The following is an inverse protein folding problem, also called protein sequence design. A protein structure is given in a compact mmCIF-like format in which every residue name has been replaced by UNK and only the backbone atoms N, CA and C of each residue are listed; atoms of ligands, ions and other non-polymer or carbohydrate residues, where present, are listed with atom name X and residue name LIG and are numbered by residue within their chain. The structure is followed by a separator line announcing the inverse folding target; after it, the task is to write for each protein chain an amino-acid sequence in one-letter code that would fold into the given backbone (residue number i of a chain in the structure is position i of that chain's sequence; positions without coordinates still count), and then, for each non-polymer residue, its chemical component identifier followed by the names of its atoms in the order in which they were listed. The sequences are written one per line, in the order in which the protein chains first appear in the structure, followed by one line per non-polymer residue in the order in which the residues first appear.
data_IF_711610800023
#
_entry.id   IF_711610800023
#
_cell.length_a   1.000
_cell.length_b   1.000
_cell.length_c   1.000
_cell.angle_alpha   90.00
_cell.angle_beta   90.00
_cell.angle_gamma   90.00
#
_symmetry.space_group_name_H-M   'P 1'
#
loop_
_entity.id
_entity.type
_entity.pdbx_description
1 polymer ?
#
# COMPACT_ATOMS: atom_id res chain seq x y z
N UNK A 1 7.16 -5.03 -0.46
CA UNK A 1 6.35 -5.57 -1.81
C UNK A 1 6.42 -4.43 -2.67
N UNK A 2 6.77 -3.06 -2.35
CA UNK A 2 6.99 -2.64 -3.56
C UNK A 2 7.82 -2.56 -4.64
N UNK A 3 7.37 -2.31 -5.71
CA UNK A 3 8.60 -2.93 -7.18
C UNK A 3 8.58 -1.67 -7.50
N UNK A 4 10.31 -1.17 -7.33
CA UNK A 4 10.88 -0.16 -7.51
C UNK A 4 11.10 0.21 -9.04
N UNK A 5 11.29 1.46 -9.76
CA UNK A 5 11.75 1.48 -10.83
C UNK A 5 12.67 0.64 -11.12
N UNK A 6 12.34 0.53 -12.90
CA UNK A 6 13.88 -0.52 -13.34
C UNK A 6 13.45 -2.45 -12.95
N UNK A 7 12.75 -2.10 -12.06
CA UNK A 7 12.84 -3.87 -11.87
C UNK A 7 11.71 -4.79 -12.83
N UNK A 8 10.80 -4.12 -13.46
CA UNK A 8 9.96 -4.44 -14.50
C UNK A 8 10.51 -3.85 -15.99
N UNK A 9 10.77 -4.34 -17.08
CA UNK A 9 10.47 -3.85 -18.15
C UNK A 9 9.04 -2.74 -18.21
N UNK A 10 9.57 -1.18 -18.92
CA UNK A 10 8.69 -0.52 -19.75
C UNK A 10 6.89 -1.36 -19.66
N UNK A 11 7.28 -2.24 -20.60
CA UNK A 11 6.12 -3.37 -21.01
C UNK A 11 5.00 -3.69 -20.52
N UNK A 12 6.03 -4.27 -19.06
CA UNK A 12 5.28 -5.40 -18.34
C UNK A 12 4.30 -4.07 -17.51
N UNK A 13 5.40 -2.67 -17.19
CA UNK A 13 4.45 -1.57 -15.95
C UNK A 13 3.11 -1.30 -16.93
N UNK A 14 3.41 -1.26 -18.18
CA UNK A 14 2.49 -0.63 -19.23
C UNK A 14 1.11 -1.23 -18.89
N UNK A 15 0.91 -2.79 -19.26
CA UNK A 15 0.22 -4.11 -18.98
C UNK A 15 -0.49 -3.80 -17.77
N UNK A 16 0.44 -3.88 -16.82
CA UNK A 16 -0.37 -3.93 -15.37
C UNK A 16 -1.19 -2.34 -15.18
N UNK A 17 -0.53 -1.48 -15.49
CA UNK A 17 -1.18 -0.07 -15.54
C UNK A 17 -2.74 -0.43 -16.30
N UNK A 18 -2.78 -0.91 -17.17
CA UNK A 18 -4.16 -1.02 -18.16
C UNK A 18 -4.74 -1.58 -17.65
N UNK A 19 -4.35 -2.82 -17.43
CA UNK A 19 -5.24 -4.22 -16.19
C UNK A 19 -5.74 -3.43 -14.62
N UNK A 20 -4.97 -1.86 -14.36
CA UNK A 20 -5.19 -1.54 -13.30
C UNK A 20 -6.45 -0.32 -13.28
N UNK A 21 -6.47 -0.28 -14.74
CA UNK A 21 -6.89 1.46 -14.78
C UNK A 21 -8.49 0.85 -15.03
N UNK A 22 -8.98 -0.15 -15.57
CA UNK A 22 -10.62 -0.31 -15.15
C UNK A 22 -11.34 -0.31 -13.71
N UNK A 23 -10.15 -1.04 -13.02
CA UNK A 23 -11.15 -0.90 -11.59
C UNK A 23 -10.94 0.20 -10.65
N UNK A 24 -10.00 1.37 -11.22
CA UNK A 24 -9.98 2.39 -10.35
C UNK A 24 -11.07 3.61 -10.86
N UNK A 25 -11.24 3.51 -12.31
CA UNK A 25 -12.39 4.25 -12.88
C UNK A 25 -13.80 3.34 -12.27
N UNK A 26 -13.59 2.37 -12.02
CA UNK A 26 -15.03 1.79 -11.25
C UNK A 26 -15.21 1.98 -10.01
N UNK A 27 -14.27 2.36 -9.59
CA UNK A 27 -13.92 2.45 -7.76
C UNK A 27 -14.31 4.22 -7.71
N UNK A 28 -13.88 5.06 -8.76
CA UNK A 28 -14.06 6.95 -8.95
C UNK A 28 -15.35 6.69 -9.02
N UNK A 29 -15.57 5.70 -9.59
CA UNK A 29 -17.48 5.55 -9.99
C UNK A 29 -18.37 5.36 -8.87
N UNK A 30 -17.88 4.77 -8.26
CA UNK A 30 -18.93 4.02 -6.78
C UNK A 30 -18.45 4.75 -5.88
N UNK A 31 -17.84 5.40 -5.66
CA UNK A 31 -16.93 6.27 -4.70
C UNK A 31 -17.80 7.31 -4.74
N UNK A 32 -17.92 8.39 -6.11
CA UNK A 32 -18.52 9.26 -6.37
C UNK A 32 -20.11 9.18 -5.93
N UNK A 33 -20.95 7.80 -5.91
CA UNK A 33 -22.01 7.58 -5.77
C UNK A 33 -22.33 7.58 -4.18
N UNK A 34 -21.32 6.72 -3.78
CA UNK A 34 -21.23 7.58 -1.90
C UNK A 34 -20.78 8.37 -1.30
N UNK A 35 -19.98 9.65 -1.75
CA UNK A 35 -19.89 10.94 -1.86
C UNK A 35 -21.22 11.76 -1.65
N UNK A 36 -21.97 11.49 -2.64
CA UNK A 36 -22.96 12.04 -3.09
C UNK A 36 -24.16 11.90 -1.86
N UNK A 37 -24.51 10.77 -1.54
CA UNK A 37 -25.36 10.16 0.07
C UNK A 37 -24.56 10.36 0.91
N UNK A 38 -23.46 10.59 1.50
CA UNK A 38 -22.69 10.60 2.29
C UNK A 38 -21.36 11.49 2.07
N UNK A 39 -21.29 12.57 2.94
CA UNK A 39 -20.36 13.64 2.38
C UNK A 39 -19.13 13.37 3.91
N UNK A 40 -19.14 12.57 4.82
CA UNK A 40 -18.70 12.22 6.06
C UNK A 40 -17.38 10.91 5.10
N UNK A 41 -17.70 10.60 3.92
CA UNK A 41 -16.94 10.00 3.02
C UNK A 41 -15.84 10.60 3.36
N UNK A 42 -15.77 11.74 2.10
CA UNK A 42 -14.63 12.57 1.89
C UNK A 42 -13.10 12.31 3.10
N UNK A 43 -13.68 12.77 4.50
CA UNK A 43 -12.53 12.87 5.53
C UNK A 43 -12.25 11.57 5.98
N UNK A 44 -13.01 10.33 5.45
CA UNK A 44 -13.36 8.84 6.06
C UNK A 44 -11.76 8.34 5.01
N UNK A 45 -11.96 9.02 3.90
CA UNK A 45 -10.86 8.28 2.34
C UNK A 45 -9.30 9.54 2.60
N UNK A 46 -9.74 10.03 3.38
CA UNK A 46 -8.16 10.76 3.97
C UNK A 46 -7.54 10.30 5.13
N UNK A 47 -8.36 10.00 6.21
CA UNK A 47 -8.03 8.88 6.94
C UNK A 47 -7.38 7.91 6.81
N UNK A 48 -8.48 6.67 5.74
CA UNK A 48 -8.13 5.80 5.25
C UNK A 48 -6.70 5.83 4.35
N UNK A 49 -6.57 6.87 3.63
CA UNK A 49 -4.95 6.88 3.48
C UNK A 49 -4.17 7.29 4.11
N UNK A 50 -4.10 8.00 4.70
CA UNK A 50 -2.93 8.44 6.10
C UNK A 50 -2.77 7.02 7.01
N UNK A 51 -4.16 6.13 7.06
CA UNK A 51 -4.23 5.20 8.13
C UNK A 51 -2.84 3.77 7.32
N UNK A 52 -3.13 3.59 5.83
CA UNK A 52 -1.87 2.90 4.92
C UNK A 52 -0.99 3.35 5.03
N UNK A 53 -0.64 4.47 4.22
CA UNK A 53 0.77 5.49 4.34
C UNK A 53 1.61 4.98 5.76
N UNK A 54 0.54 5.44 7.01
CA UNK A 54 1.55 5.06 8.30
C UNK A 54 1.74 3.86 8.23
N UNK A 55 0.99 2.67 8.41
CA UNK A 55 1.09 1.47 7.73
C UNK A 55 2.11 0.53 7.71
N UNK A 56 2.50 1.08 6.15
CA UNK A 56 3.45 0.97 5.75
C UNK A 56 5.04 1.78 5.99
N UNK A 57 4.78 2.91 6.80
CA UNK A 57 6.44 3.45 7.42
C UNK A 57 6.88 2.14 8.37
N UNK A 58 5.97 1.20 8.96
CA UNK A 58 6.82 0.15 9.97
C UNK A 58 7.03 -0.90 9.20
N UNK A 59 8.17 -0.83 8.95
CA UNK A 59 9.37 -1.79 8.04
C UNK A 59 9.59 -2.93 9.54
N UNK A 60 9.42 -4.12 9.56
CA UNK A 60 9.58 -5.57 10.58
C UNK A 60 10.65 -6.39 9.88
N UNK A 61 11.99 -6.27 10.54
CA UNK A 61 12.89 -7.64 10.35
C UNK A 61 12.02 -8.93 9.65
N UNK A 62 12.70 -9.10 8.64
CA UNK A 62 12.61 -10.51 8.24
C UNK A 62 13.93 -11.87 8.22
N UNK A 63 13.79 -12.82 8.23
CA UNK A 63 14.56 -13.98 8.76
C UNK A 63 15.38 -13.86 6.88
N UNK A 64 16.92 -13.14 7.01
CA UNK A 64 17.61 -13.48 5.95
C UNK A 64 17.87 -12.14 5.27
N UNK A 65 17.56 -11.17 6.23
CA UNK A 65 18.11 -9.82 6.10
C UNK A 65 17.40 -8.99 5.42
N UNK A 66 16.55 -9.31 5.57
CA UNK A 66 15.19 -8.54 4.42
C UNK A 66 14.34 -7.35 5.51
N UNK A 67 13.88 -7.09 4.97
CA UNK A 67 11.90 -6.61 5.70
C UNK A 67 10.94 -6.40 4.63
N UNK A 68 10.00 -6.36 5.58
CA UNK A 68 8.40 -6.49 4.76
C UNK A 68 7.84 -5.83 6.18
N UNK A 69 6.39 -4.57 5.33
CA UNK A 69 5.78 -4.16 6.31
C UNK A 69 4.23 -4.54 5.95
N UNK A 70 3.14 -4.39 6.87
CA UNK A 70 1.89 -3.68 6.33
C UNK A 70 1.30 -3.15 5.60
N UNK A 71 0.57 -3.46 5.02
CA UNK A 71 -0.37 -2.34 4.19
C UNK A 71 -1.82 -1.42 4.80
N UNK A 72 -2.49 -2.87 5.07
CA UNK A 72 -4.00 -2.18 5.62
C UNK A 72 -4.37 -2.06 4.35
N UNK A 73 -4.28 -3.09 3.26
CA UNK A 73 -5.71 -3.43 2.39
C UNK A 73 -6.92 -3.73 2.77
N UNK A 74 -6.97 -4.64 3.69
CA UNK A 74 -8.09 -5.71 3.81
C UNK A 74 -9.12 -5.23 5.40
N UNK A 75 -8.05 -3.84 6.37
CA UNK A 75 -8.84 -3.03 6.96
C UNK A 75 -8.95 -2.32 6.44
N UNK A 76 -8.82 -1.41 5.36
CA UNK A 76 -9.66 -0.22 4.98
C UNK A 76 -10.81 -0.74 3.98
N UNK A 77 -10.57 -2.17 3.19
CA UNK A 77 -12.08 -2.67 2.69
C UNK A 77 -13.07 -2.85 4.02
N UNK A 78 -12.46 -3.50 4.66
CA UNK A 78 -13.50 -3.24 6.29
C UNK A 78 -14.31 -2.16 6.23
N UNK A 79 -13.18 -1.08 6.54
CA UNK A 79 -14.01 0.17 7.45
C UNK A 79 -15.00 0.88 6.04
N UNK A 80 -14.30 1.01 4.75
CA UNK A 80 -14.84 1.78 4.25
C UNK A 80 -15.45 1.29 2.50
N UNK A 81 -15.10 -0.10 2.54
CA UNK A 81 -15.78 -0.82 1.56
C UNK A 81 -14.32 -0.68 0.27
N UNK A 82 -14.51 -2.00 -0.27
CA UNK A 82 -13.40 -2.39 -1.38
C UNK A 82 -13.10 -0.97 -2.60
N UNK A 83 -13.94 -0.34 -2.90
CA UNK A 83 -13.68 0.26 -4.06
C UNK A 83 -13.11 1.47 -2.90
N UNK A 84 -13.41 1.72 -1.89
CA UNK A 84 -13.29 3.46 -1.13
C UNK A 84 -11.43 3.05 -0.74
N UNK A 85 -10.98 1.77 -0.17
CA UNK A 85 -10.11 1.43 -0.25
C UNK A 85 -9.12 1.10 -1.13
N UNK A 86 -9.40 0.65 -2.37
CA UNK A 86 -8.87 0.81 -3.55
C UNK A 86 -7.99 2.61 -3.49
N UNK A 87 -9.13 3.10 -3.56
CA UNK A 87 -8.88 4.88 -3.95
C UNK A 87 -7.94 5.25 -3.09
N UNK A 88 -8.21 4.79 -1.43
CA UNK A 88 -7.29 5.77 -0.63
C UNK A 88 -5.95 4.90 -0.64
N UNK A 89 -5.83 3.22 -0.58
CA UNK A 89 -4.62 3.06 -1.32
C UNK A 89 -3.85 3.45 -2.34
N UNK A 90 -4.55 4.01 -3.75
CA UNK A 90 -3.68 4.04 -4.61
C UNK A 90 -3.36 6.02 -4.09
N UNK A 91 -3.76 6.80 -3.38
CA UNK A 91 -3.53 7.69 -2.74
C UNK A 91 -2.12 7.69 -1.95
N UNK A 92 -2.59 7.10 -1.09
CA UNK A 92 -0.78 6.57 -0.59
C UNK A 92 0.36 6.16 -1.20
N UNK A 93 0.05 5.29 -2.09
CA UNK A 93 1.31 4.58 -2.92
C UNK A 93 1.35 5.97 -4.48
N UNK A 94 0.65 6.48 -4.41
CA UNK A 94 1.17 7.75 -5.25
C UNK A 94 2.05 9.06 -4.32
N UNK A 95 1.63 9.12 -3.18
CA UNK A 95 2.62 10.01 -1.89
C UNK A 95 3.73 9.55 -1.80
N UNK A 96 3.96 7.87 -1.83
CA UNK A 96 5.18 7.24 -1.73
C UNK A 96 5.86 7.28 -3.13
N UNK A 97 5.46 7.42 -4.25
CA UNK A 97 6.22 7.19 -4.66
C UNK A 97 7.28 8.38 -5.47
N UNK A 98 5.82 9.53 -5.40
CA UNK A 98 6.26 10.71 -6.17
C UNK A 98 6.92 11.97 -4.52
N UNK A 99 6.84 11.53 -3.67
CA UNK A 99 7.45 12.27 -2.08
C UNK A 99 8.57 11.83 -1.67
N UNK A 100 8.41 10.27 -1.21
CA UNK A 100 9.47 9.44 -0.64
C UNK A 100 10.41 8.62 -1.29
N UNK A 101 10.20 8.36 -2.90
CA UNK A 101 10.67 7.44 -4.12
C UNK A 101 10.66 5.95 -3.18
N UNK A 102 9.31 5.58 -2.36
CA UNK A 102 9.28 4.66 -2.39
C UNK A 102 8.16 3.42 -2.88
N UNK A 103 8.77 2.79 -3.76
CA UNK A 103 7.62 2.61 -4.80
C UNK A 103 8.49 3.27 -6.42
N UNK A 104 8.32 2.30 -7.52
CA UNK A 104 8.57 2.81 -8.74
C UNK A 104 7.55 4.18 -9.30
N UNK A 105 7.72 4.74 -10.03
CA UNK A 105 6.92 5.56 -10.82
C UNK A 105 6.16 5.19 -12.07
N UNK A 106 7.21 4.47 -12.64
CA UNK A 106 6.98 3.68 -14.10
C UNK A 106 6.00 2.61 -13.02
N UNK A 107 6.75 1.78 -12.03
CA UNK A 107 6.13 0.58 -11.16
C UNK A 107 4.91 0.97 -10.62
N UNK A 108 4.25 1.89 -10.64
CA UNK A 108 3.15 2.79 -9.81
C UNK A 108 1.76 1.80 -9.73
N UNK A 109 1.46 1.73 -11.26
CA UNK A 109 0.59 1.01 -11.78
C UNK A 109 0.65 -1.08 -11.28
N UNK A 110 1.60 -1.37 -11.51
CA UNK A 110 1.78 -2.47 -10.65
C UNK A 110 1.48 -2.64 -9.45
N UNK A 111 2.10 -1.59 -8.82
CA UNK A 111 2.05 -1.11 -6.85
C UNK A 111 0.55 -1.29 -6.78
N UNK A 112 0.00 -0.67 -7.66
CA UNK A 112 -1.92 0.04 -7.52
C UNK A 112 -2.26 -1.36 -7.73
N UNK A 113 -2.18 -2.26 -9.07
CA UNK A 113 -2.63 -3.50 -8.76
C UNK A 113 -2.51 -4.12 -7.93
N UNK A 114 -1.66 -4.72 -7.41
CA UNK A 114 -0.88 -5.59 -6.46
C UNK A 114 -1.46 -5.05 -5.02
N UNK A 115 -1.44 -4.15 -4.33
CA UNK A 115 -1.58 -3.42 -3.01
C UNK A 115 -2.94 -2.81 -2.78
N UNK A 116 -3.54 -1.92 -3.98
CA UNK A 116 -5.10 -0.97 -3.87
C UNK A 116 -6.15 -2.00 -4.50
N UNK A 117 -5.75 -2.99 -5.33
CA UNK A 117 -6.58 -3.52 -6.04
C UNK A 117 -6.89 -5.04 -5.15
N UNK A 118 -5.83 -5.91 -5.81
CA UNK A 118 -5.81 -7.63 -5.14
C UNK A 118 -6.05 -7.13 -3.66
N UNK A 119 -5.10 -6.54 -2.64
CA UNK A 119 -5.48 -6.84 -1.40
C UNK A 119 -6.67 -6.63 -0.77
N UNK A 120 -7.46 -4.84 -1.30
CA UNK A 120 -8.85 -4.85 -0.75
C UNK A 120 -9.73 -5.58 -0.75
N UNK A 121 -9.96 -6.00 -2.22
CA UNK A 121 -10.89 -7.03 -2.98
C UNK A 121 -10.80 -8.27 -2.17
N UNK A 122 -9.68 -8.87 -2.66
CA UNK A 122 -9.13 -10.54 -1.81
C UNK A 122 -9.50 -10.31 -0.40
N UNK A 123 -8.67 -9.67 0.40
CA UNK A 123 -9.12 -9.26 2.06
C UNK A 123 -10.57 -9.29 1.90
N UNK A 124 -11.69 -8.41 1.54
CA UNK A 124 -13.03 -8.35 2.01
C UNK A 124 -13.65 -9.45 1.16
N UNK A 125 -13.52 -10.04 0.32
CA UNK A 125 -13.73 -10.89 -0.39
C UNK A 125 -13.97 -12.61 0.62
N UNK A 126 -12.99 -13.01 1.42
CA UNK A 126 -12.87 -13.38 2.24
C UNK A 126 -13.49 -13.03 3.53
N UNK A 127 -13.19 -11.87 4.34
CA UNK A 127 -14.13 -11.35 5.24
C UNK A 127 -15.34 -11.70 4.94
N UNK A 128 -15.90 -11.09 4.27
CA UNK A 128 -17.19 -11.15 3.88
C UNK A 128 -18.18 -12.63 3.64
N UNK A 129 -17.25 -13.55 3.18
CA UNK A 129 -17.82 -14.99 3.36
C UNK A 129 -17.49 -15.59 5.14
N UNK A 130 -16.81 -15.14 5.60
CA UNK A 130 -16.67 -15.52 6.72
C UNK A 130 -17.56 -14.83 7.71
N UNK A 131 -18.01 -13.57 7.89
CA UNK A 131 -18.74 -12.99 8.02
C UNK A 131 -20.06 -14.01 7.67
N UNK A 132 -20.91 -14.38 7.04
CA UNK A 132 -21.90 -14.54 6.57
C UNK A 132 -22.44 -15.70 7.34
N UNK A 133 -21.12 -16.84 7.58
CA UNK A 133 -21.03 -17.99 8.95
C UNK A 133 -21.08 -17.81 10.49
N UNK A 134 -20.87 -15.80 10.83
CA UNK A 134 -21.08 -15.60 12.02
C UNK A 134 -19.21 -15.39 12.76
N UNK A 135 -18.48 -15.36 11.49
CA UNK A 135 -17.07 -15.80 12.18
C UNK A 135 -15.89 -14.55 11.36
N UNK A 136 -16.70 -13.56 12.17
CA UNK A 136 -16.15 -11.89 11.58
C UNK A 136 -14.50 -11.97 11.45
N UNK A 137 -14.31 -12.19 13.10
CA UNK A 137 -13.02 -12.14 13.77
C UNK A 137 -11.74 -13.15 12.91
N UNK A 138 -12.49 -14.26 12.40
CA UNK A 138 -11.48 -15.50 11.86
C UNK A 138 -11.20 -14.53 10.50
N UNK A 139 -12.42 -14.24 9.45
CA UNK A 139 -12.43 -13.58 8.89
C UNK A 139 -12.14 -12.35 8.40
N UNK A 140 -11.48 -11.80 9.72
CA UNK A 140 -10.35 -10.60 9.73
C UNK A 140 -9.03 -10.81 9.65
N UNK A 141 -8.74 -12.08 10.52
CA UNK A 141 -7.51 -12.38 10.59
C UNK A 141 -7.06 -13.25 9.10
N UNK A 142 -7.62 -14.21 8.66
CA UNK A 142 -7.41 -14.73 7.49
C UNK A 142 -7.63 -13.68 5.99
N UNK A 143 -8.46 -13.22 5.89
CA UNK A 143 -8.78 -12.09 4.96
C UNK A 143 -7.33 -11.27 4.72
N UNK A 144 -6.67 -10.60 5.89
CA UNK A 144 -6.04 -9.70 5.31
C UNK A 144 -4.76 -10.71 5.76
N UNK A 145 -4.06 -11.79 6.52
CA UNK A 145 -3.13 -12.95 6.22
C UNK A 145 -3.13 -13.14 4.67
N UNK A 146 -4.31 -13.66 4.03
CA UNK A 146 -4.50 -14.53 3.00
C UNK A 146 -4.01 -12.78 1.68
N UNK A 147 -4.53 -12.26 1.72
CA UNK A 147 -4.24 -11.25 0.96
C UNK A 147 -3.09 -10.48 0.58
N UNK A 148 -2.24 -10.16 1.56
CA UNK A 148 -1.52 -9.34 1.54
C UNK A 148 -0.31 -10.23 1.35
N UNK A 149 -0.76 -11.61 1.24
CA UNK A 149 0.42 -13.29 0.70
C UNK A 149 -0.10 -13.03 -0.92
N UNK A 150 -1.49 -12.86 -0.97
CA UNK A 150 -1.61 -12.76 -2.99
C UNK A 150 -1.42 -11.53 -3.26
N UNK A 151 -0.97 -10.51 -3.09
CA UNK A 151 -0.27 -9.78 -3.57
C UNK A 151 1.28 -9.66 -3.92
N UNK A 152 1.46 -10.23 -2.37
CA UNK A 152 3.33 -11.09 -2.45
C UNK A 152 3.50 -12.27 -3.42
N UNK A 153 2.80 -13.18 -3.93
CA UNK A 153 2.63 -13.73 -5.07
C UNK A 153 3.12 -13.63 -6.48
N UNK A 154 2.12 -12.19 -6.64
CA UNK A 154 1.59 -11.51 -7.88
C UNK A 154 3.34 -10.36 -7.95
N UNK A 155 3.71 -9.84 -6.85
CA UNK A 155 4.53 -9.05 -7.07
C UNK A 155 6.12 -10.43 -7.33
N UNK A 156 6.10 -11.61 -6.66
CA UNK A 156 7.49 -12.85 -7.15
C UNK A 156 6.85 -12.90 -8.42
N UNK A 157 5.55 -13.43 -8.81
CA UNK A 157 5.57 -13.39 -10.31
C UNK A 157 5.77 -12.62 -11.18
N UNK A 158 5.41 -11.40 -10.98
CA UNK A 158 5.95 -10.14 -12.11
C UNK A 158 7.31 -9.89 -11.94
N UNK A 159 8.22 -9.76 -11.54
CA UNK A 159 9.63 -10.07 -10.73
C UNK A 159 10.27 -10.86 -11.68
N UNK A 160 9.63 -12.38 -11.51
CA UNK A 160 10.44 -13.24 -11.93
C UNK A 160 10.15 -13.78 -13.44
N UNK A 161 9.42 -12.99 -14.06
CA UNK A 161 9.22 -13.48 -15.48
C UNK A 161 9.91 -12.24 -16.40
N UNK A 162 11.00 -11.63 -15.69
CA UNK A 162 11.18 -10.31 -16.61
C UNK A 162 12.49 -11.42 -17.41
N UNK A 163 13.34 -12.62 -16.54
CA UNK A 163 14.78 -12.97 -17.60
C UNK A 163 13.93 -13.28 -18.68
N UNK A 164 12.36 -14.19 -18.72
CA UNK A 164 12.16 -14.31 -19.52
C UNK A 164 11.21 -13.68 -21.03
N UNK A 165 10.88 -12.54 -20.35
CA UNK A 165 10.52 -11.75 -21.45
C UNK A 165 11.04 -10.47 -21.85
N UNK A 166 12.06 -9.92 -20.70
CA UNK A 166 12.65 -8.92 -20.86
C UNK A 166 14.20 -9.13 -20.73
N UNK A 167 14.99 -10.07 -22.38
CA UNK A 167 16.51 -10.48 -22.17
C UNK A 167 17.18 -9.78 -23.09
N UNK A 168 18.18 -9.91 -23.15
CA UNK A 168 19.23 -9.08 -24.86
C UNK A 168 20.04 -10.34 -24.84
N UNK A 169 20.41 -10.97 -25.60
CA UNK A 169 21.76 -12.14 -25.47
C UNK A 169 21.35 -13.33 -24.33
N UNK A 170 20.36 -13.72 -23.82
CA UNK A 170 20.57 -14.55 -22.90
C UNK A 170 21.05 -13.94 -21.35
N UNK A 171 21.19 -12.33 -21.55
CA UNK A 171 20.85 -11.77 -20.34
C UNK A 171 19.67 -10.69 -19.64
N UNK A 172 19.45 -10.95 -18.67
CA UNK A 172 18.03 -10.33 -18.17
C UNK A 172 18.58 -8.54 -18.16
N UNK A 173 17.79 -7.82 -18.46
CA UNK A 173 18.03 -6.67 -19.20
C UNK A 173 16.78 -5.77 -17.49
N UNK A 174 16.40 -6.48 -16.86
CA UNK A 174 15.30 -5.92 -15.34
C UNK A 174 15.66 -6.71 -14.28
N UNK A 175 14.95 -7.24 -13.31
CA UNK A 175 15.09 -8.00 -12.52
C UNK A 175 15.79 -9.58 -12.90
N UNK A 176 16.82 -9.92 -12.17
CA UNK A 176 18.06 -11.27 -12.96
C UNK A 176 17.43 -12.33 -12.13
N UNK A 177 16.25 -12.42 -11.69
CA UNK A 177 16.22 -13.70 -10.25
C UNK A 177 14.64 -13.79 -11.06
N UNK A 178 15.20 -15.64 -11.68
CA UNK A 178 13.38 -15.91 -12.19
C UNK A 178 12.53 -16.86 -11.58
N UNK A 179 11.59 -17.18 -11.67
CA UNK A 179 10.26 -17.69 -11.01
C UNK A 179 10.76 -18.44 -9.40
N UNK A 180 11.72 -19.16 -9.39
CA UNK A 180 12.03 -20.09 -8.75
C UNK A 180 12.92 -19.41 -7.32
N UNK A 181 13.36 -18.37 -8.01
CA UNK A 181 13.58 -17.19 -6.39
C UNK A 181 12.91 -16.65 -6.05
N UNK A 182 12.25 -15.59 -7.11
CA UNK A 182 11.28 -14.29 -6.73
C UNK A 182 10.27 -14.65 -6.28
N UNK A 183 9.30 -15.82 -6.53
CA UNK A 183 8.00 -16.49 -6.11
C UNK A 183 8.30 -16.98 -4.25
N UNK A 184 8.94 -17.97 -4.04
CA UNK A 184 9.59 -18.34 -2.78
C UNK A 184 9.78 -17.31 -2.00
N UNK A 185 10.87 -16.34 -2.25
CA UNK A 185 11.52 -14.91 -1.45
C UNK A 185 10.62 -14.13 -1.14
N UNK A 186 9.30 -13.62 -1.73
CA UNK A 186 8.31 -13.17 -1.57
C UNK A 186 7.57 -13.78 -0.70
N UNK A 187 6.98 -14.90 -0.86
CA UNK A 187 6.04 -15.55 -0.22
C UNK A 187 6.43 -15.80 0.77
N UNK A 188 7.86 -16.22 1.06
CA UNK A 188 8.60 -16.92 2.48
C UNK A 188 8.44 -15.38 3.36
N UNK A 189 8.84 -14.33 2.62
CA UNK A 189 8.89 -12.84 4.01
C UNK A 189 7.14 -12.46 4.24
N UNK A 190 6.49 -13.12 3.44
CA UNK A 190 4.93 -12.59 3.32
C UNK A 190 4.52 -13.40 4.51
N UNK A 191 4.69 -14.84 4.20
CA UNK A 191 3.84 -16.16 5.48
C UNK A 191 4.72 -16.03 6.52
N UNK A 192 5.95 -15.33 6.72
CA UNK A 192 6.59 -16.07 7.54
C UNK A 192 6.45 -14.36 8.95
N UNK A 193 6.17 -13.71 8.26
CA UNK A 193 6.34 -12.36 8.99
C UNK A 193 5.22 -11.28 8.61
N UNK A 194 5.07 -10.62 7.13
CA UNK A 194 4.21 -9.64 6.95
C UNK A 194 2.87 -10.05 7.14
N UNK A 195 2.60 -11.14 6.68
CA UNK A 195 1.10 -11.42 6.91
C UNK A 195 0.43 -11.44 7.86
N UNK A 196 1.30 -11.64 9.15
CA UNK A 196 1.18 -11.90 10.48
C UNK A 196 0.93 -10.24 10.86
N UNK A 197 1.76 -9.83 10.52
CA UNK A 197 1.95 -8.56 11.08
C UNK A 197 0.93 -7.27 10.46
N UNK A 198 0.34 -7.60 9.08
CA UNK A 198 -1.13 -7.41 8.26
C UNK A 198 -2.50 -7.72 9.37
N UNK A 199 -1.81 -9.12 9.52
CA UNK A 199 -3.16 -9.61 10.20
C UNK A 199 -3.77 -8.68 11.76
N UNK A 200 -2.31 -9.06 12.23
CA UNK A 200 -2.17 -8.62 13.74
C UNK A 200 -2.63 -6.66 13.71
N UNK A 201 -2.28 -5.97 12.63
CA UNK A 201 -2.67 -4.50 13.06
C UNK A 201 -4.14 -4.54 11.98
N UNK A 202 -4.55 -4.92 11.43
CA UNK A 202 -5.97 -5.48 10.98
C UNK A 202 -7.36 -5.66 12.14
N UNK A 203 -6.61 -7.09 12.95
CA UNK A 203 -7.47 -7.01 14.11
C UNK A 203 -7.59 -6.15 15.49
N UNK A 204 -6.40 -5.74 15.72
CA UNK A 204 -6.55 -4.82 17.11
C UNK A 204 -7.36 -3.38 16.10
N UNK A 205 -7.11 -2.60 15.25
CA UNK A 205 -7.71 -1.66 14.88
C UNK A 205 -9.32 -2.25 14.16
N UNK A 206 -9.62 -3.17 13.97
CA UNK A 206 -10.84 -3.86 13.98
C UNK A 206 -12.17 -3.89 15.12
N UNK A 207 -11.27 -4.05 16.35
CA UNK A 207 -11.98 -5.00 17.55
C UNK A 207 -12.33 -3.43 18.10
N UNK A 208 -10.57 -2.59 17.64
CA UNK A 208 -11.05 -0.91 18.82
C UNK A 208 -12.19 -0.48 17.74
N UNK A 209 -12.53 -0.54 16.61
CA UNK A 209 -13.36 0.20 15.90
C UNK A 209 -14.80 -0.21 15.94
N UNK A 210 -15.26 -1.89 16.37
CA UNK A 210 -16.29 -2.74 16.82
C UNK A 210 -16.88 -2.36 18.08
N UNK A 211 -15.80 -2.08 18.90
CA UNK A 211 -15.85 -1.67 20.24
C UNK A 211 -16.83 -0.02 20.39
N UNK A 212 -16.30 0.78 19.51
CA UNK A 212 -16.21 1.99 19.71
C UNK A 212 -16.82 2.81 18.97
N UNK A 213 -17.32 2.23 17.50
CA UNK A 213 -18.19 2.70 16.49
C UNK A 213 -18.79 1.62 15.51
N UNK A 214 -19.44 0.84 16.16
CA UNK A 214 -19.60 -0.74 15.07
C UNK A 214 -20.76 -0.70 14.19
N UNK A 215 -21.26 0.68 13.99
CA UNK A 215 -21.95 0.78 13.41
C UNK A 215 -21.21 1.62 11.92
N UNK A 216 -20.28 1.89 11.90
CA UNK A 216 -18.97 2.16 11.05
C UNK A 216 -18.14 1.23 10.34
N UNK A 217 -18.77 -0.25 10.49
CA UNK A 217 -18.43 -0.90 9.92
C UNK A 217 -18.91 -1.23 8.52
N UNK A 218 -17.97 -1.09 7.28
CA UNK A 218 -18.99 -1.00 5.85
C UNK A 218 -20.13 -2.22 5.94
N UNK A 219 -21.24 -1.60 5.71
CA UNK A 219 -21.83 -2.67 5.10
C UNK A 219 -22.39 -1.63 3.82
N UNK A 220 -23.02 -1.91 2.84
CA UNK A 220 -23.59 -1.33 1.27
C UNK A 220 -24.02 0.26 1.70
N UNK A 221 -25.27 -0.13 2.82
CA UNK A 221 -25.89 1.35 3.67
C UNK A 221 -24.95 1.61 4.42
N UNK A 222 -23.78 1.54 4.37
CA UNK A 222 -23.28 2.21 6.24
C UNK A 222 -23.21 3.77 5.59
N UNK A 223 -23.54 4.49 6.75
CA UNK A 223 -23.34 5.85 7.00
C UNK A 223 -22.04 6.73 7.78
N UNK A 224 -21.10 6.80 7.35
CA UNK A 224 -20.09 7.43 8.58
C UNK A 224 -20.17 8.58 9.35
N UNK A 225 -20.08 8.38 10.38
CA UNK A 225 -20.27 9.92 11.06
C UNK A 225 -18.71 10.99 12.00
N UNK A 226 -19.22 11.98 11.92
CA UNK A 226 -18.24 12.79 12.42
C UNK A 226 -17.75 12.49 13.71
N UNK A 227 -18.31 11.78 14.43
CA UNK A 227 -17.85 11.15 15.83
C UNK A 227 -16.53 10.07 15.89
N UNK A 228 -17.03 9.08 15.06
CA UNK A 228 -16.08 8.21 14.54
C UNK A 228 -14.59 8.79 13.75
N UNK A 229 -14.84 9.98 13.23
CA UNK A 229 -13.23 10.65 12.28
C UNK A 229 -12.44 11.29 13.42
N UNK A 230 -13.29 11.67 14.27
CA UNK A 230 -12.73 12.62 15.55
C UNK A 230 -11.95 10.87 16.99
N UNK A 231 -12.41 10.25 16.62
CA UNK A 231 -11.54 9.06 17.72
C UNK A 231 -10.84 8.25 16.89
N UNK A 232 -10.91 8.09 15.64
CA UNK A 232 -9.79 7.21 14.91
C UNK A 232 -8.19 8.56 14.38
N UNK A 233 -8.41 9.62 14.50
CA UNK A 233 -7.22 10.38 14.67
C UNK A 233 -6.11 10.11 15.68
N UNK A 234 -6.86 9.68 16.58
CA UNK A 234 -6.38 9.37 17.78
C UNK A 234 -4.87 8.16 17.52
N UNK A 235 -5.55 7.39 16.50
CA UNK A 235 -4.73 6.16 16.43
C UNK A 235 -3.59 6.50 15.30
N UNK A 236 -3.90 7.69 14.19
CA UNK A 236 -2.90 8.30 13.51
C UNK A 236 -1.85 8.92 13.91
N UNK A 237 -2.45 10.01 14.98
CA UNK A 237 -0.98 10.36 16.19
C UNK A 237 -0.26 9.54 16.19
N UNK A 238 -0.50 8.32 17.36
CA UNK A 238 0.29 7.26 17.96
C UNK A 238 0.85 6.97 16.90
N UNK A 239 0.34 6.34 15.71
CA UNK A 239 1.43 5.80 14.24
C UNK A 239 2.27 6.92 14.02
N UNK A 240 2.50 7.73 14.08
CA UNK A 240 2.80 8.98 13.65
C UNK A 240 4.27 9.51 15.02
N UNK A 241 3.88 9.26 15.89
CA UNK A 241 4.76 9.35 17.13
C UNK A 241 5.77 8.04 17.00
N UNK A 242 5.20 7.21 16.62
CA UNK A 242 5.80 5.84 16.79
C UNK A 242 6.34 5.01 15.28
N UNK A 243 6.03 5.67 14.15
CA UNK A 243 6.88 5.55 12.71
C UNK A 243 8.09 5.34 12.81
N UNK A 244 8.93 6.10 13.58
CA UNK A 244 10.17 6.07 14.05
C UNK A 244 10.40 4.01 14.39
N UNK A 245 9.49 3.80 15.00
CA UNK A 245 10.07 1.97 15.18
C UNK A 245 10.38 1.05 13.74
N UNK A 246 9.74 1.55 12.48
CA UNK A 246 10.17 1.29 11.17
C UNK A 246 11.77 1.05 11.14
N UNK A 247 12.28 2.28 11.33
CA UNK A 247 13.49 1.99 11.54
C UNK A 247 14.55 1.23 12.11
N UNK A 248 14.49 0.10 13.15
CA UNK A 248 14.95 -0.66 13.98
C UNK A 248 14.77 -2.04 12.76
N UNK A 249 14.19 -1.40 11.50
CA UNK A 249 14.63 -3.27 10.76
C UNK A 249 15.70 -2.66 9.84
N UNK A 250 16.59 -3.32 9.84
CA UNK A 250 17.77 -3.20 9.58
C UNK A 250 17.69 -4.28 7.79
N UNK A 251 18.51 -3.89 6.81
CA UNK A 251 18.24 -4.46 5.12
C UNK A 251 17.35 -4.03 4.34
N UNK A 252 17.14 -4.32 3.39
CA UNK A 252 16.67 -3.80 2.34
C UNK A 252 15.22 -5.20 1.60
N UNK A 253 13.86 -4.14 1.62
CA UNK A 253 12.98 -5.65 0.87
C UNK A 253 13.54 -6.67 -0.41
N UNK A 254 13.43 -7.33 -0.41
CA UNK A 254 13.56 -8.65 -1.57
C UNK A 254 13.12 -7.75 -3.01
N UNK A 255 14.05 -7.31 -3.78
CA UNK A 255 13.46 -6.63 -5.24
C UNK A 255 13.58 -5.31 -4.87
N UNK A 256 13.97 -4.23 -3.86
CA UNK A 256 13.96 -2.99 -3.80
C UNK A 256 15.25 -2.96 -3.59
N UNK A 257 16.32 -3.52 -3.82
CA UNK A 257 17.52 -2.85 -3.84
C UNK A 257 18.61 -2.02 -4.57
N UNK A 258 19.13 -0.79 -3.70
CA UNK A 258 19.92 0.15 -5.00
C UNK A 258 20.41 -0.58 -6.15
N UNK A 259 21.00 0.33 -6.79
CA UNK A 259 22.13 -0.51 -8.30
C UNK A 259 23.37 -0.81 -7.43
N UNK A 260 23.82 -0.15 -6.49
CA UNK A 260 24.64 -0.70 -5.61
C UNK A 260 25.18 -1.51 -4.72
N UNK A 261 23.79 -1.93 -4.10
CA UNK A 261 23.79 -3.13 -3.59
C UNK A 261 23.26 -4.46 -4.32
N UNK A 262 22.63 -4.13 -5.41
CA UNK A 262 22.25 -5.06 -6.09
C UNK A 262 23.51 -5.44 -7.06
N UNK A 263 24.43 -4.46 -7.21
CA UNK A 263 25.71 -4.53 -7.82
C UNK A 263 26.73 -5.50 -7.41
N UNK A 264 26.65 -5.43 -5.58
CA UNK A 264 26.99 -6.09 -4.54
C UNK A 264 26.81 -7.69 -4.53
N UNK A 265 25.66 -8.15 -4.49
CA UNK A 265 24.59 -9.50 -4.76
C UNK A 265 25.17 -10.07 -6.17
N UNK A 266 25.16 -9.28 -7.04
CA UNK A 266 25.52 -9.70 -8.49
C UNK A 266 27.02 -9.79 -9.04
N UNK A 267 27.53 -9.28 -8.05
CA UNK A 267 29.45 -9.65 -8.56
C UNK A 267 29.72 -8.22 -9.75
N UNK A 268 29.00 -7.04 -9.51
CA UNK A 268 29.33 -6.03 -10.93
C UNK A 268 28.26 -6.59 -11.68
N UNK A 269 27.52 -7.56 -11.71
CA UNK A 269 26.79 -7.49 -13.13
C UNK A 269 25.48 -7.34 -12.79
N UNK A 270 25.20 -5.92 -12.56
CA UNK A 270 23.65 -5.27 -12.82
C UNK A 270 23.18 -5.16 -14.41
N UNK A 271 22.32 -5.72 -14.43
CA UNK A 271 21.32 -5.48 -15.60
C UNK A 271 21.24 -4.21 -16.26
N UNK A 272 21.26 -3.92 -17.60
CA UNK A 272 21.27 -2.81 -18.31
C UNK A 272 20.07 -1.41 -18.05
N UNK A 273 19.03 -2.36 -18.15
CA UNK A 273 17.50 -1.64 -17.83
C UNK A 273 17.45 -1.25 -16.33
N UNK A 274 18.39 -1.70 -15.65
CA UNK A 274 18.73 -1.18 -13.80
C UNK A 274 19.32 0.22 -14.40
N UNK A 275 20.48 -0.54 -14.44
CA UNK A 275 21.53 0.64 -14.47
C UNK A 275 21.98 2.21 -15.29
N UNK A 276 20.86 1.74 -16.47
CA UNK A 276 20.38 3.00 -17.50
C UNK A 276 18.96 3.70 -17.58
N UNK A 277 18.32 2.66 -16.73
CA UNK A 277 17.08 3.12 -16.66
C UNK A 277 16.60 4.32 -16.33
N UNK A 278 15.16 4.30 -16.03
CA UNK A 278 14.33 5.55 -15.69
C UNK A 278 15.03 6.42 -14.14
N UNK A 279 15.26 7.62 -13.93
CA UNK A 279 15.71 7.75 -12.82
C UNK A 279 14.83 9.39 -12.06
N UNK A 280 14.21 8.79 -11.24
CA UNK A 280 13.44 9.87 -10.47
C UNK A 280 13.84 10.51 -9.12
N UNK A 281 14.62 11.74 -8.60
CA UNK A 281 14.26 11.88 -7.24
C UNK A 281 13.81 12.51 -6.77
N UNK A 282 13.11 11.95 -5.77
CA UNK A 282 11.72 12.19 -4.71
C UNK A 282 12.56 13.34 -3.36
N UNK A 283 11.64 14.51 -3.46
CA UNK A 283 11.85 15.36 -3.00
C UNK A 283 12.41 14.26 -1.05
N UNK A 284 11.80 13.92 -0.66
CA UNK A 284 12.43 13.32 0.65
C UNK A 284 12.85 11.24 0.54
N UNK A 285 13.26 11.41 -0.48
CA UNK A 285 14.32 9.90 -0.71
C UNK A 285 14.03 9.23 0.83
N UNK A 286 13.76 8.41 1.13
CA UNK A 286 13.51 7.07 1.81
C UNK A 286 12.71 7.70 3.19
N UNK A 287 12.09 8.58 3.13
CA UNK A 287 11.38 9.38 4.39
C UNK A 287 12.78 10.34 5.09
N UNK A 288 13.71 10.28 4.61
CA UNK A 288 14.45 11.41 4.93
C UNK A 288 14.83 13.16 5.08
N UNK A 289 15.00 13.70 5.54
CA UNK A 289 14.91 15.12 5.03
C UNK A 289 16.57 15.60 5.92
N UNK A 290 16.78 16.24 4.88
CA UNK A 290 18.29 16.75 4.82
C UNK A 290 19.05 17.99 5.94
N UNK A 291 19.48 17.86 6.85
CA UNK A 291 19.93 18.20 8.06
C UNK A 291 19.39 18.22 9.43
N UNK A 292 18.13 16.72 9.24
CA UNK A 292 17.79 16.23 10.20
C UNK A 292 18.17 14.49 10.74
N UNK A 293 18.11 14.83 11.99
CA UNK A 293 18.15 13.33 12.38
C UNK A 293 17.00 12.26 11.66
N UNK A 294 17.33 10.92 11.33
CA UNK A 294 16.61 10.42 10.51
C UNK A 294 15.49 9.95 11.25
N UNK A 295 15.22 9.61 12.39
CA UNK A 295 13.86 9.47 12.96
C UNK A 295 13.08 11.30 13.22
N UNK A 296 13.90 12.29 13.16
CA UNK A 296 12.97 13.41 12.97
C UNK A 296 12.79 12.93 11.05
N UNK A 297 13.25 13.32 10.53
CA UNK A 297 12.76 13.00 9.42
C UNK A 297 11.69 12.43 9.04
N UNK A 298 11.64 10.72 9.61
CA UNK A 298 10.87 10.04 9.46
C UNK A 298 9.21 10.44 10.05
N UNK A 299 9.25 11.28 11.46
CA UNK A 299 8.27 12.06 12.02
C UNK A 299 7.75 13.23 10.86
N UNK A 300 8.68 13.75 10.40
CA UNK A 300 7.93 14.95 9.97
C UNK A 300 7.42 14.54 8.62
N UNK A 301 8.02 13.38 7.91
CA UNK A 301 7.28 12.66 6.46
C UNK A 301 6.08 12.07 6.93
N UNK A 302 5.95 11.23 8.06
CA UNK A 302 4.49 10.95 8.44
C UNK A 302 3.22 12.32 8.34
N UNK A 303 3.98 13.23 9.28
CA UNK A 303 2.96 14.81 9.38
C UNK A 303 3.01 15.07 7.80
N UNK A 304 3.84 15.25 7.06
CA UNK A 304 3.51 15.21 5.52
C UNK A 304 2.86 15.20 5.02
N UNK A 305 3.07 13.41 4.61
CA UNK A 305 1.81 12.53 4.27
C UNK A 305 0.58 13.04 4.51
N UNK A 306 0.13 12.68 5.78
CA UNK A 306 -1.00 13.14 6.89
C UNK A 306 -1.93 14.26 6.40
N UNK A 307 -1.10 15.42 6.66
CA UNK A 307 -1.25 16.75 6.43
C UNK A 307 -1.67 17.06 4.62
N UNK A 308 -0.96 16.59 3.94
CA UNK A 308 -1.36 16.70 2.48
C UNK A 308 -2.96 15.70 2.39
N UNK A 309 -2.64 14.80 2.45
CA UNK A 309 -4.26 13.81 2.62
C UNK A 309 -5.41 14.57 3.23
N UNK A 310 -5.10 15.04 4.23
CA UNK A 310 -5.90 15.76 5.01
C UNK A 310 -6.89 17.16 4.19
N UNK A 311 -5.49 17.77 3.55
CA UNK A 311 -6.04 18.67 2.73
C UNK A 311 -6.83 18.44 1.13
N UNK A 312 -6.35 17.21 0.75
CA UNK A 312 -6.96 16.88 -0.56
C UNK A 312 -8.40 16.47 -0.24
N UNK A 313 -8.60 15.90 1.12
CA UNK A 313 -9.87 15.35 1.56
C UNK A 313 -11.34 16.42 2.08
N UNK A 314 -10.61 17.50 2.57
CA UNK A 314 -11.12 18.61 2.50
C UNK A 314 -11.58 19.67 1.23
N UNK A 315 -10.26 19.67 0.00
CA UNK A 315 -10.72 19.55 -1.46
C UNK A 315 -11.84 18.99 -1.65
N UNK A 316 -11.93 17.92 -1.48
CA UNK A 316 -13.18 17.41 -2.41
C UNK A 316 -14.54 16.98 -1.70
N UNK A 317 -14.26 17.64 -0.03
CA UNK A 317 -15.71 18.00 0.62
C UNK A 317 -16.03 19.11 0.12
N UNK A 318 -15.56 19.84 0.06
CA UNK A 318 -15.71 21.34 -0.65
C UNK A 318 -17.11 21.75 -1.77
N UNK A 319 -15.97 21.16 -2.68
CA UNK A 319 -16.64 21.00 -3.95
C UNK A 319 -17.80 19.86 -3.89
N UNK A 320 -17.98 18.84 -3.42
CA UNK A 320 -19.13 18.53 -2.88
C UNK A 320 -20.33 19.15 -2.64
N UNK A 321 -20.09 19.72 -1.74
CA UNK A 321 -20.71 20.90 -1.13
C UNK A 321 -21.16 21.85 -1.94
N UNK A 322 -20.93 22.43 -2.45
CA UNK A 322 -21.30 24.00 -3.48
C UNK A 322 -22.36 23.25 -4.43
N UNK A 323 -22.29 21.89 -5.08
CA UNK A 323 -23.13 21.59 -5.62
C UNK A 323 -24.49 21.21 -5.36
N UNK A 324 -24.62 21.17 -3.84
CA UNK A 324 -26.33 21.16 -3.50
C UNK A 324 -26.68 22.26 -2.60
N UNK A 325 -26.04 23.16 -3.06
CA UNK A 325 -26.58 24.79 -2.93
C UNK A 325 -27.09 25.60 -4.12
N UNK A 326 -27.11 24.99 -5.05
CA UNK A 326 -27.27 25.68 -6.48
C UNK A 326 -28.13 24.87 -7.29
N UNK A 327 -29.19 23.18 -6.94
CA UNK A 327 -30.08 22.74 -7.38
C UNK A 327 -30.97 22.69 -6.39
#
# INVERSE_FOLDING_TARGET
MHIPDNYLSPASCAVLAVAAAPVIVLSIKKVKVQLNENKELAPMLGIAASLSFLLMMFNVPVPGGTTAHAVGGTLLAILIGPYAASLALTVALLLQAFLFGDGGILALGVNIFNMAIVMPFVGYAIYSLFRKHHQETLGVIVGSFLSINAAAFLAGVELGLQPLIASEAGQPLYNPYGLSITVPAMLGAHLLVAGWVEAFFTYVIYRFVKQVAPSELYTPSTKNTTSFVKKIRWVLLGLIVLSPLGLLAEGTAFGEWSTEELGSLLHGKVPTGIKNGFSFEALFSDYTIPGTKIAIGYILSAITAVLIVYIISKIIRSMNGEKTSHA
#
